data_IF_988175405981
#
_entry.id   IF_988175405981
#
_cell.length_a   1.000
_cell.length_b   1.000
_cell.length_c   1.000
_cell.angle_alpha   90.00
_cell.angle_beta   90.00
_cell.angle_gamma   90.00
#
_symmetry.space_group_name_H-M   'P 1'
#
loop_
_entity.id
_entity.type
_entity.pdbx_description
1 polymer ?
#
# COMPACT_ATOMS: atom_id res chain seq x y z
N UNK A 1 20.32 1.77 33.87
CA UNK A 1 19.44 1.74 32.34
C UNK A 1 19.69 2.88 31.29
N UNK A 2 20.32 2.48 30.41
CA UNK A 2 20.17 3.28 29.46
C UNK A 2 19.08 3.88 28.48
N UNK A 3 18.21 5.14 28.25
CA UNK A 3 17.49 5.16 27.72
C UNK A 3 17.14 5.03 26.12
N UNK A 4 16.55 4.38 26.21
CA UNK A 4 16.39 3.78 24.39
C UNK A 4 15.81 5.07 24.14
N UNK A 5 16.28 6.13 23.11
CA UNK A 5 16.26 6.90 22.35
C UNK A 5 15.79 6.24 21.34
N UNK A 6 14.37 6.11 20.76
CA UNK A 6 13.87 5.63 19.63
C UNK A 6 13.91 6.79 18.72
N UNK A 7 15.21 6.73 17.55
CA UNK A 7 16.03 6.95 17.17
C UNK A 7 14.50 7.31 15.82
N UNK A 8 14.43 8.59 15.19
CA UNK A 8 13.31 8.47 14.42
C UNK A 8 13.83 7.38 13.04
N UNK A 9 13.20 6.61 12.39
CA UNK A 9 13.07 5.83 11.36
C UNK A 9 13.05 6.54 9.88
N UNK A 10 13.96 7.04 9.39
CA UNK A 10 13.43 7.26 7.80
C UNK A 10 13.78 6.12 6.58
N UNK A 11 12.92 5.38 6.11
CA UNK A 11 12.60 4.88 5.09
C UNK A 11 12.93 5.42 3.57
N UNK A 12 13.72 4.99 2.58
CA UNK A 12 14.77 5.42 1.47
C UNK A 12 14.58 4.17 0.85
N UNK A 13 14.46 4.28 -0.68
CA UNK A 13 14.56 3.54 -1.37
C UNK A 13 13.68 3.52 -2.71
N UNK A 14 13.89 2.23 -3.44
CA UNK A 14 12.83 2.57 -4.70
C UNK A 14 11.76 1.54 -4.97
N UNK A 15 10.67 1.42 -5.64
CA UNK A 15 9.92 0.90 -6.16
C UNK A 15 10.27 -0.51 -7.64
N UNK A 16 10.35 -1.55 -7.40
CA UNK A 16 10.33 -2.07 -8.53
C UNK A 16 9.13 -2.10 -9.56
N UNK A 17 9.43 -1.80 -10.69
CA UNK A 17 8.31 -1.97 -11.69
C UNK A 17 7.07 -3.23 -12.04
N UNK A 18 6.29 -2.79 -12.86
CA UNK A 18 5.52 -3.73 -12.95
C UNK A 18 5.71 -5.12 -13.12
N UNK A 19 5.07 -6.25 -12.28
CA UNK A 19 5.80 -7.60 -12.43
C UNK A 19 6.06 -8.24 -13.07
N UNK A 20 4.45 -8.55 -14.13
CA UNK A 20 4.55 -8.86 -15.54
C UNK A 20 4.75 -8.34 -16.52
N UNK A 21 5.91 -7.11 -16.14
CA UNK A 21 6.33 -6.38 -17.55
C UNK A 21 7.82 -6.24 -17.25
N UNK A 22 8.39 -6.09 -16.17
CA UNK A 22 9.55 -6.27 -15.88
C UNK A 22 10.15 -7.29 -14.94
N UNK A 23 9.71 -8.32 -14.89
CA UNK A 23 10.07 -9.64 -13.92
C UNK A 23 11.67 -9.73 -13.97
N UNK A 24 12.08 -9.40 -14.90
CA UNK A 24 13.98 -9.57 -14.89
C UNK A 24 14.71 -8.20 -13.78
N UNK A 25 13.98 -7.66 -13.26
CA UNK A 25 14.37 -6.84 -12.19
C UNK A 25 13.93 -7.03 -10.66
N UNK A 26 13.18 -8.54 -10.58
CA UNK A 26 12.53 -8.90 -9.34
C UNK A 26 13.25 -10.21 -8.70
N UNK A 27 15.03 -9.96 -8.55
CA UNK A 27 15.83 -10.59 -7.92
C UNK A 27 16.63 -10.25 -6.64
N UNK A 28 17.54 -11.38 -5.83
CA UNK A 28 18.38 -10.83 -4.92
C UNK A 28 19.43 -10.03 -5.52
N UNK A 29 20.00 -10.30 -6.55
CA UNK A 29 21.01 -9.18 -7.37
C UNK A 29 20.47 -7.75 -7.25
N UNK A 30 19.75 -7.02 -8.23
CA UNK A 30 18.88 -6.37 -7.49
C UNK A 30 18.76 -5.52 -6.42
N UNK A 31 17.81 -6.20 -5.60
CA UNK A 31 18.29 -5.61 -4.08
C UNK A 31 19.64 -5.88 -3.21
N UNK A 32 20.16 -6.25 -3.66
CA UNK A 32 21.32 -6.32 -3.13
C UNK A 32 22.32 -5.12 -3.58
N UNK A 33 22.13 -4.24 -4.67
CA UNK A 33 22.59 -3.40 -5.80
C UNK A 33 21.77 -2.17 -5.00
N UNK A 34 20.53 -2.17 -4.56
CA UNK A 34 19.52 -1.59 -4.08
C UNK A 34 20.22 -0.94 -2.53
N UNK A 35 20.44 -1.90 -1.76
CA UNK A 35 20.87 -1.87 -0.67
C UNK A 35 22.36 -1.25 -0.24
N UNK A 36 23.08 -1.66 -1.21
CA UNK A 36 24.94 -1.82 -1.10
C UNK A 36 25.00 -0.90 -1.73
N UNK A 37 24.83 -0.54 -2.75
CA UNK A 37 25.05 0.74 -3.69
C UNK A 37 24.11 1.93 -3.55
N UNK A 38 23.12 2.02 -3.78
CA UNK A 38 22.11 2.95 -3.29
C UNK A 38 22.16 3.29 -1.89
N UNK A 39 21.84 2.87 -1.00
CA UNK A 39 21.70 2.73 0.82
C UNK A 39 20.59 2.85 0.50
N UNK A 40 19.84 1.92 0.31
CA UNK A 40 18.12 1.67 0.38
C UNK A 40 18.13 0.72 1.17
N UNK A 41 17.28 1.34 2.15
CA UNK A 41 16.66 0.64 3.45
C UNK A 41 15.18 -0.05 3.47
N UNK A 42 14.50 0.12 2.88
CA UNK A 42 13.07 -0.20 1.73
C UNK A 42 12.92 -0.33 0.10
N UNK A 43 12.35 -1.61 0.13
CA UNK A 43 12.01 -1.90 -1.31
C UNK A 43 10.71 -2.09 -1.27
N UNK A 44 9.75 -1.65 -2.53
CA UNK A 44 8.58 -1.11 -2.94
C UNK A 44 8.44 -2.64 -4.10
N UNK A 45 7.79 -3.92 -3.53
CA UNK A 45 7.37 -4.91 -5.20
C UNK A 45 5.88 -4.81 -5.63
N UNK A 46 5.79 -3.84 -6.35
CA UNK A 46 4.81 -3.24 -7.28
C UNK A 46 4.29 -4.74 -7.94
N UNK A 47 3.11 -5.54 -7.48
CA UNK A 47 2.71 -7.00 -7.90
C UNK A 47 1.49 -6.63 -9.02
N UNK A 48 1.79 -6.19 -10.26
CA UNK A 48 0.42 -6.51 -11.13
C UNK A 48 -0.56 -7.10 -10.62
N UNK A 49 -1.63 -6.84 -11.05
CA UNK A 49 -2.99 -8.50 -10.56
C UNK A 49 -3.63 -8.20 -11.74
N UNK A 50 -3.84 -7.32 -12.31
CA UNK A 50 -4.28 -7.27 -13.79
C UNK A 50 -3.66 -7.89 -15.18
N UNK A 51 -4.12 -7.29 -16.29
CA UNK A 51 -3.20 -7.35 -17.87
C UNK A 51 -2.02 -7.88 -17.67
N UNK A 52 -2.23 -9.48 -16.92
CA UNK A 52 -1.43 -10.43 -16.99
C UNK A 52 -0.41 -10.74 -15.94
N UNK A 53 -0.65 -10.29 -14.93
CA UNK A 53 -0.49 -9.81 -13.29
C UNK A 53 -1.43 -11.13 -12.98
N UNK A 54 -0.88 -10.93 -11.41
CA UNK A 54 -1.39 -12.01 -10.54
C UNK A 54 -2.78 -13.11 -11.13
N UNK A 55 -4.10 -12.36 -11.16
CA UNK A 55 -5.78 -13.11 -11.35
C UNK A 55 -4.96 -14.52 -13.00
N UNK A 56 -3.95 -14.03 -13.52
CA UNK A 56 -3.91 -14.50 -14.69
C UNK A 56 -2.33 -15.33 -14.79
N UNK A 57 -1.64 -15.03 -13.83
CA UNK A 57 -0.36 -15.87 -13.37
C UNK A 57 0.12 -16.01 -11.75
N UNK A 58 -1.14 -16.24 -11.18
CA UNK A 58 -0.39 -16.19 -9.60
C UNK A 58 0.16 -16.84 -9.40
N UNK A 59 0.76 -18.20 -10.01
CA UNK A 59 2.28 -18.88 -9.06
C UNK A 59 2.97 -18.13 -9.66
N UNK A 60 3.48 -17.43 -10.54
CA UNK A 60 4.68 -17.03 -11.28
C UNK A 60 4.70 -15.36 -10.09
N UNK A 61 3.79 -14.88 -10.10
CA UNK A 61 3.47 -13.19 -9.72
C UNK A 61 4.29 -13.76 -8.03
N UNK A 62 2.86 -14.65 -7.15
CA UNK A 62 3.28 -15.14 -6.08
C UNK A 62 5.18 -15.41 -5.53
N UNK A 63 5.35 -16.33 -7.17
CA UNK A 63 7.31 -16.30 -6.77
C UNK A 63 8.08 -15.17 -6.88
N UNK A 64 7.61 -14.45 -7.77
CA UNK A 64 8.78 -12.94 -7.95
C UNK A 64 7.74 -11.90 -6.47
N UNK A 65 6.90 -12.01 -6.36
CA UNK A 65 6.74 -11.50 -4.68
C UNK A 65 8.14 -12.07 -3.17
N UNK A 66 7.77 -13.41 -3.32
CA UNK A 66 8.13 -14.21 -2.41
C UNK A 66 9.78 -13.77 -2.58
N UNK A 67 10.69 -13.77 -3.80
CA UNK A 67 11.65 -13.99 -4.09
C UNK A 67 12.33 -12.21 -3.61
N UNK A 68 11.03 -11.49 -3.92
CA UNK A 68 11.78 -9.96 -3.18
C UNK A 68 11.67 -9.54 -2.07
N UNK A 69 10.61 -10.42 -1.35
CA UNK A 69 10.42 -10.68 0.36
C UNK A 69 11.44 -11.18 1.14
N UNK A 70 12.03 -12.46 0.51
CA UNK A 70 13.14 -13.33 1.12
C UNK A 70 14.03 -12.66 0.65
N UNK A 71 14.58 -11.82 -0.10
CA UNK A 71 15.91 -11.39 -0.68
C UNK A 71 16.15 -9.82 0.83
N UNK A 72 15.04 -9.22 0.54
CA UNK A 72 14.66 -8.14 1.53
C UNK A 72 14.96 -8.70 3.16
N UNK A 73 14.61 -9.72 3.42
CA UNK A 73 14.78 -10.36 4.73
C UNK A 73 16.58 -10.70 4.89
N UNK A 74 17.07 -11.42 4.12
CA UNK A 74 18.68 -11.97 3.94
C UNK A 74 19.26 -10.70 4.05
N UNK A 75 18.75 -9.58 2.77
CA UNK A 75 19.58 -8.10 3.41
C UNK A 75 19.34 -7.36 4.68
N UNK A 76 18.20 -7.67 5.49
CA UNK A 76 17.93 -7.40 6.48
C UNK A 76 17.32 -5.58 5.99
N UNK A 77 16.48 -5.57 5.11
CA UNK A 77 16.11 -4.09 4.45
C UNK A 77 14.49 -4.39 4.77
N UNK A 78 13.65 -3.22 4.52
CA UNK A 78 12.11 -3.31 4.61
C UNK A 78 11.95 -3.79 3.40
N UNK A 79 10.28 -4.16 3.16
CA UNK A 79 9.65 -4.43 1.35
C UNK A 79 8.30 -4.36 2.09
N UNK A 80 8.36 -3.06 0.89
CA UNK A 80 5.99 -3.07 0.90
C UNK A 80 5.54 -4.01 0.05
N UNK A 81 5.43 -4.74 0.18
CA UNK A 81 4.24 -5.75 -0.90
C UNK A 81 3.02 -5.17 -1.54
N UNK A 82 3.02 -4.63 -2.56
CA UNK A 82 1.93 -3.65 -3.15
C UNK A 82 1.53 -4.17 -3.94
N UNK A 83 -0.11 -4.64 -3.81
CA UNK A 83 -1.25 -5.22 -4.80
C UNK A 83 -1.56 -4.37 -5.61
N UNK A 84 -0.56 -4.46 -6.62
CA UNK A 84 -0.63 -2.99 -7.79
C UNK A 84 -1.60 -3.03 -9.03
N UNK A 85 -3.08 -2.44 -8.31
CA UNK A 85 -3.73 -2.37 -8.97
C UNK A 85 -4.59 -1.42 -8.36
N UNK A 86 -5.57 -0.57 -9.31
CA UNK A 86 -6.72 0.16 -8.77
C UNK A 86 -7.27 -0.48 -7.89
N UNK A 87 -8.64 -0.27 -6.57
CA UNK A 87 -9.46 -0.52 -6.17
C UNK A 87 -10.55 -1.86 -6.56
N UNK A 88 -10.32 -2.66 -7.03
CA UNK A 88 -11.01 -3.99 -7.24
C UNK A 88 -10.22 -5.65 -6.85
N UNK A 89 -11.21 -6.09 -7.48
CA UNK A 89 -10.75 -7.67 -6.98
C UNK A 89 -10.28 -8.37 -4.97
N UNK A 90 -11.07 -7.37 -4.29
CA UNK A 90 -10.71 -7.37 -2.97
C UNK A 90 -10.71 -8.38 -1.90
N UNK A 91 -11.57 -9.95 -3.01
CA UNK A 91 -11.60 -11.10 -2.08
C UNK A 91 -10.28 -11.99 -2.23
N UNK A 92 -9.56 -11.49 -3.75
CA UNK A 92 -8.57 -12.34 -4.29
C UNK A 92 -7.04 -11.32 -3.39
N UNK A 93 -7.39 -10.18 -3.23
CA UNK A 93 -6.20 -9.45 -1.98
C UNK A 93 -6.47 -9.75 -1.16
N UNK A 94 -7.79 -9.61 -0.72
CA UNK A 94 -7.52 -10.28 1.01
C UNK A 94 -6.88 -12.00 0.91
N UNK A 95 -7.46 -12.66 -0.05
CA UNK A 95 -6.51 -14.19 -0.15
C UNK A 95 -5.30 -13.93 -0.05
N UNK A 96 -4.46 -12.67 -1.10
CA UNK A 96 -3.28 -13.04 -1.41
C UNK A 96 -2.56 -12.27 -0.31
N UNK A 97 -3.26 -11.31 0.70
CA UNK A 97 -2.05 -10.75 1.76
C UNK A 97 -2.69 -11.63 2.97
N UNK A 98 -3.41 -12.60 3.09
CA UNK A 98 -3.65 -13.68 4.20
C UNK A 98 -2.78 -14.92 3.73
N UNK A 99 -2.37 -15.15 2.80
CA UNK A 99 -1.43 -16.12 2.57
C UNK A 99 -0.14 -15.63 2.71
N UNK A 100 0.29 -14.30 2.23
CA UNK A 100 1.89 -13.52 2.72
C UNK A 100 1.92 -13.16 4.09
N UNK A 101 0.61 -12.86 4.89
CA UNK A 101 0.85 -12.91 6.22
C UNK A 101 0.98 -13.70 6.97
N UNK A 102 0.56 -15.13 6.73
CA UNK A 102 0.87 -16.51 7.19
C UNK A 102 2.18 -17.05 7.23
N UNK A 103 2.94 -16.32 5.31
CA UNK A 103 3.90 -16.95 5.14
C UNK A 103 5.41 -15.88 5.98
N UNK A 104 4.87 -14.98 6.17
CA UNK A 104 5.93 -13.74 6.78
C UNK A 104 5.27 -12.77 7.44
N UNK A 105 4.40 -12.97 8.22
CA UNK A 105 3.20 -12.55 9.39
C UNK A 105 4.66 -11.67 10.70
N UNK A 106 5.78 -11.91 10.63
CA UNK A 106 6.74 -10.84 11.14
C UNK A 106 7.87 -10.41 10.51
N UNK A 107 7.58 -9.83 9.16
CA UNK A 107 7.84 -9.05 8.14
C UNK A 107 6.71 -7.53 8.12
N UNK A 108 7.01 -5.99 8.50
CA UNK A 108 6.26 -4.75 8.32
C UNK A 108 6.03 -5.49 6.56
N UNK A 109 4.29 -5.13 6.70
CA UNK A 109 3.69 -5.20 5.41
C UNK A 109 2.99 -3.59 5.01
N UNK A 110 3.43 -3.16 4.31
CA UNK A 110 3.02 -1.93 3.74
C UNK A 110 1.41 -1.68 1.94
N UNK A 111 0.62 -1.57 2.26
CA UNK A 111 0.05 -1.70 1.00
C UNK A 111 -0.21 0.13 0.77
N UNK A 112 1.07 0.62 -0.23
CA UNK A 112 1.15 2.01 -0.84
C UNK A 112 0.01 2.82 -1.10
N UNK A 113 -1.01 1.66 -1.99
CA UNK A 113 -2.36 2.41 -2.75
C UNK A 113 -3.80 1.97 -2.55
N UNK A 114 -4.24 2.37 -2.20
CA UNK A 114 -5.59 1.69 -2.33
C UNK A 114 -6.63 2.92 -2.46
N UNK A 115 -7.76 2.53 -3.21
CA UNK A 115 -8.91 3.60 -3.51
C UNK A 115 -9.95 3.12 -3.15
N UNK A 116 -11.32 3.84 -2.44
CA UNK A 116 -12.64 3.32 -2.45
C UNK A 116 -13.52 2.97 -3.15
N UNK A 117 -13.25 3.23 -4.63
CA UNK A 117 -13.82 3.20 -5.53
C UNK A 117 -13.74 1.99 -6.98
N UNK A 118 -13.93 1.65 -8.25
CA UNK A 118 -13.29 0.84 -9.24
C UNK A 118 -12.29 1.11 -9.33
N UNK A 119 -11.93 0.63 -10.40
CA UNK A 119 -10.49 0.49 -10.92
C UNK A 119 -10.00 1.95 -11.75
N UNK A 120 -10.72 2.43 -12.33
CA UNK A 120 -10.44 3.65 -12.89
C UNK A 120 -10.25 5.00 -12.43
N UNK A 121 -10.10 4.89 -10.98
CA UNK A 121 -10.37 5.79 -10.40
C UNK A 121 -11.53 6.38 -10.42
N UNK A 122 -12.64 6.04 -10.80
CA UNK A 122 -13.89 6.36 -10.71
C UNK A 122 -15.26 5.33 -10.93
N UNK A 123 -16.18 5.85 -10.39
CA UNK A 123 -17.25 4.65 -10.53
C UNK A 123 -17.61 4.40 -8.69
N UNK A 124 -18.52 3.53 -8.38
CA UNK A 124 -19.19 3.67 -7.06
C UNK A 124 -18.35 3.71 -6.07
N UNK A 125 -18.69 4.27 -4.98
CA UNK A 125 -17.50 3.75 -3.85
C UNK A 125 -18.15 2.40 -2.82
N UNK A 126 -17.37 1.72 -3.08
CA UNK A 126 -17.38 0.35 -2.35
C UNK A 126 -17.22 -0.21 -0.90
N UNK A 127 -18.35 0.91 0.11
CA UNK A 127 -18.16 1.65 1.66
C UNK A 127 -18.27 -0.33 1.97
N UNK A 128 -18.95 -0.91 2.13
CA UNK A 128 -19.06 -2.28 2.51
C UNK A 128 -17.51 -3.34 2.28
N UNK A 129 -16.83 -3.19 1.00
CA UNK A 129 -16.23 -3.72 0.49
C UNK A 129 -14.49 -2.74 1.11
N UNK A 130 -14.43 -1.80 1.42
CA UNK A 130 -13.96 -1.20 2.25
C UNK A 130 -13.74 -1.46 3.43
N UNK A 131 -14.76 -1.77 4.60
CA UNK A 131 -14.84 -1.88 5.87
C UNK A 131 -14.26 -3.28 6.18
N UNK A 132 -14.23 -4.20 5.26
CA UNK A 132 -13.64 -5.60 5.01
C UNK A 132 -12.40 -5.39 5.15
N UNK A 133 -11.88 -4.77 4.40
CA UNK A 133 -10.12 -4.35 3.56
C UNK A 133 -9.38 -3.99 5.01
N UNK A 134 -9.95 -2.60 5.79
CA UNK A 134 -9.52 -2.05 6.73
C UNK A 134 -9.74 -3.32 8.28
N UNK A 135 -10.84 -3.66 8.56
CA UNK A 135 -10.42 -4.73 9.34
C UNK A 135 -9.99 -5.97 9.05
N UNK A 136 -9.40 -6.33 7.78
CA UNK A 136 -8.20 -7.34 7.38
C UNK A 136 -6.70 -6.61 7.66
N UNK A 137 -6.82 -5.28 7.31
CA UNK A 137 -5.27 -5.05 6.86
C UNK A 137 -4.93 -4.48 8.82
N UNK A 138 -5.93 -4.08 9.61
CA UNK A 138 -5.71 -3.65 10.51
C UNK A 138 -5.57 -5.10 11.84
N UNK A 139 -5.99 -6.21 10.89
CA UNK A 139 -6.31 -7.36 12.18
C UNK A 139 -4.88 -7.95 12.02
N UNK A 140 -3.95 -7.09 10.86
CA UNK A 140 -2.69 -7.99 10.56
C UNK A 140 -1.62 -7.12 11.03
N UNK A 141 -2.42 -5.85 11.39
CA UNK A 141 -1.02 -4.37 11.66
C UNK A 141 -0.59 -4.01 10.31
N UNK A 142 -0.81 -4.20 8.95
CA UNK A 142 -0.89 -4.01 8.21
C UNK A 142 -1.09 -2.39 7.54
N UNK A 143 0.44 -1.35 7.04
CA UNK A 143 0.27 -0.22 7.23
C UNK A 143 -0.39 0.26 5.80
N UNK A 144 -0.72 1.20 5.63
CA UNK A 144 -1.52 1.48 4.35
C UNK A 144 -1.90 2.83 4.02
N UNK A 145 -2.15 3.59 2.76
CA UNK A 145 -2.61 5.00 2.23
C UNK A 145 -3.30 4.86 1.35
N UNK A 146 -4.52 5.74 1.51
CA UNK A 146 -5.24 6.07 0.42
C UNK A 146 -5.17 7.05 -0.89
N UNK A 147 -5.39 6.22 -1.97
CA UNK A 147 -5.56 6.91 -3.37
C UNK A 147 -7.14 7.75 -3.37
N UNK A 148 -6.98 9.28 -3.41
CA UNK A 148 -5.79 10.12 -3.17
C UNK A 148 -6.29 11.20 -2.96
N UNK A 149 -5.32 12.34 -2.26
CA UNK A 149 -5.65 13.90 -1.85
C UNK A 149 -5.45 14.40 -3.29
N UNK A 150 -6.61 14.17 -4.40
CA UNK A 150 -6.57 14.79 -5.68
C UNK A 150 -8.10 15.53 -5.83
N UNK A 151 -8.08 16.47 -6.57
CA UNK A 151 -9.28 17.32 -6.89
C UNK A 151 -9.82 16.87 -8.42
N UNK A 152 -9.84 15.95 -8.96
CA UNK A 152 -9.72 15.77 -10.15
C UNK A 152 -11.23 14.66 -10.03
N UNK A 153 -11.74 15.33 -11.29
CA UNK A 153 -13.68 14.95 -11.24
C UNK A 153 -13.99 13.47 -11.38
N UNK A 154 -13.56 12.82 -9.83
CA UNK A 154 -13.28 11.40 -10.37
C UNK A 154 -13.45 10.98 -8.82
N UNK A 155 -14.71 9.52 -8.77
CA UNK A 155 -14.85 8.84 -7.48
C UNK A 155 -14.04 8.97 -6.57
N UNK A 156 -12.61 8.43 -6.78
CA UNK A 156 -11.91 8.14 -5.65
C UNK A 156 -11.07 9.11 -5.26
N UNK A 157 -11.13 10.44 -6.14
CA UNK A 157 -10.29 12.07 -5.61
C UNK A 157 -11.38 12.03 -4.28
N UNK A 158 -10.51 12.74 -3.25
CA UNK A 158 -10.76 12.70 -1.61
C UNK A 158 -11.26 14.38 -1.65
N UNK A 159 -11.25 15.17 -2.47
CA UNK A 159 -11.71 16.60 -2.71
C UNK A 159 -12.53 16.75 -3.71
N UNK A 160 -13.25 17.47 -3.89
CA UNK A 160 -14.04 18.16 -4.87
C UNK A 160 -13.11 19.29 -5.62
N UNK A 161 -13.72 19.34 -7.03
CA UNK A 161 -13.29 20.39 -8.22
C UNK A 161 -12.70 21.57 -7.81
N UNK A 162 -13.53 21.93 -6.44
CA UNK A 162 -13.50 23.26 -6.27
C UNK A 162 -12.57 23.61 -5.18
N UNK A 163 -11.94 22.42 -5.22
CA UNK A 163 -10.62 22.21 -3.78
C UNK A 163 -9.45 23.01 -4.37
N UNK A 164 -8.65 23.63 -3.25
CA UNK A 164 -7.65 23.86 -3.41
C UNK A 164 -6.74 23.27 -2.11
N UNK A 165 -5.21 23.90 -2.13
CA UNK A 165 -4.48 23.89 -1.13
C UNK A 165 -4.78 23.90 0.12
N UNK A 166 -5.35 25.07 0.24
CA UNK A 166 -5.75 25.75 1.49
C UNK A 166 -7.04 25.46 2.18
N UNK A 167 -7.47 24.45 1.46
CA UNK A 167 -8.96 24.15 2.01
C UNK A 167 -9.24 22.59 2.45
N UNK A 168 -7.84 21.51 1.81
CA UNK A 168 -7.72 19.97 2.27
C UNK A 168 -8.76 19.74 3.44
N UNK A 169 -8.52 20.21 4.35
CA UNK A 169 -8.98 20.00 5.77
C UNK A 169 -10.41 20.48 5.68
N UNK A 170 -11.08 21.41 5.65
CA UNK A 170 -12.56 21.94 5.33
C UNK A 170 -13.45 20.43 4.86
N UNK A 171 -14.74 20.34 5.53
CA UNK A 171 -15.35 18.84 5.27
C UNK A 171 -16.14 19.29 3.74
N UNK A 172 -16.58 20.49 3.76
CA UNK A 172 -17.39 21.31 2.43
C UNK A 172 -16.91 20.73 1.04
N UNK A 173 -15.61 20.59 1.28
CA UNK A 173 -14.47 20.18 -0.07
C UNK A 173 -14.30 18.88 -0.21
N UNK A 174 -14.79 17.81 0.64
CA UNK A 174 -14.68 16.66 0.51
C UNK A 174 -15.50 16.07 -0.41
N UNK A 175 -15.16 14.80 -1.30
CA UNK A 175 -16.34 13.71 -1.96
C UNK A 175 -16.78 12.69 -1.05
N UNK A 176 -17.94 11.99 -1.73
CA UNK A 176 -17.97 10.63 -0.62
C UNK A 176 -16.99 10.08 -0.44
N UNK A 177 -15.90 9.73 -1.18
CA UNK A 177 -14.58 9.09 -0.83
C UNK A 177 -14.11 9.56 0.18
N UNK A 178 -13.35 10.98 -0.23
CA UNK A 178 -12.73 11.73 1.03
C UNK A 178 -13.43 11.90 2.86
N UNK A 179 -14.50 12.03 2.52
CA UNK A 179 -15.92 11.46 3.75
C UNK A 179 -15.70 10.39 4.65
N UNK A 180 -15.73 9.30 3.78
CA UNK A 180 -15.50 7.52 3.96
C UNK A 180 -14.23 7.23 4.98
N UNK A 181 -12.94 7.56 3.80
CA UNK A 181 -11.55 7.56 4.73
C UNK A 181 -11.61 8.76 5.66
N UNK A 182 -11.72 9.87 5.87
CA UNK A 182 -11.49 10.45 7.04
C UNK A 182 -12.26 10.36 8.15
N UNK A 183 -13.94 9.78 8.21
CA UNK A 183 -14.16 8.61 9.20
C UNK A 183 -13.38 7.80 9.88
N UNK A 184 -13.00 6.85 8.48
CA UNK A 184 -12.31 5.21 9.51
C UNK A 184 -11.05 5.68 10.02
N UNK A 185 -10.28 7.00 9.46
CA UNK A 185 -9.10 7.04 9.68
C UNK A 185 -8.66 7.59 11.60
N UNK A 186 -10.36 8.87 11.78
CA UNK A 186 -10.30 9.05 12.77
C UNK A 186 -10.48 8.13 13.90
N UNK A 187 -11.04 6.49 13.73
CA UNK A 187 -11.24 5.50 14.77
C UNK A 187 -10.05 4.89 14.85
N UNK A 188 -8.72 5.30 14.12
CA UNK A 188 -7.70 4.48 14.61
C UNK A 188 -6.65 4.58 15.56
N UNK A 189 -6.17 4.48 16.22
CA UNK A 189 -5.10 4.88 17.53
C UNK A 189 -3.63 4.57 16.88
N UNK A 190 -3.28 5.57 16.81
CA UNK A 190 -2.15 5.35 15.23
C UNK A 190 -0.59 5.94 16.34
N UNK A 191 -0.48 6.08 17.36
CA UNK A 191 0.49 6.16 18.56
C UNK A 191 1.24 7.75 18.40
N UNK A 192 1.04 8.44 17.64
CA UNK A 192 0.98 9.65 18.07
C UNK A 192 0.22 11.13 17.72
N UNK A 193 0.03 11.87 18.05
CA UNK A 193 -1.26 12.87 19.10
C UNK A 193 -2.04 13.53 17.68
N UNK A 194 -3.05 14.12 17.94
CA UNK A 194 -4.23 15.13 17.01
C UNK A 194 -2.90 16.14 17.10
N UNK A 195 -3.51 16.82 15.78
CA UNK A 195 -2.89 18.02 15.48
C UNK A 195 -3.94 19.01 15.98
N UNK A 196 -3.44 19.98 17.01
CA UNK A 196 -3.82 20.99 17.76
C UNK A 196 -4.05 22.31 17.26
#
# INVERSE_FOLDING_TARGET
MVPVLLAAVALHGNSLFWSQWYPQFWNANTLKALKCTWNANVVRAAMGVDQGGYLSTESSQYQLVTTVIEAAISLGINVIVDWHVSATYTDQAVAFFTKIAKAYGSLPIFVTEYGACESSGNGTIATSSMNEWWSFLDGYKISYCNWSVCNKGESCSALTTSASASNVGSSSYWTTSGKLIQAYYKEQSNGKFFCY
#
